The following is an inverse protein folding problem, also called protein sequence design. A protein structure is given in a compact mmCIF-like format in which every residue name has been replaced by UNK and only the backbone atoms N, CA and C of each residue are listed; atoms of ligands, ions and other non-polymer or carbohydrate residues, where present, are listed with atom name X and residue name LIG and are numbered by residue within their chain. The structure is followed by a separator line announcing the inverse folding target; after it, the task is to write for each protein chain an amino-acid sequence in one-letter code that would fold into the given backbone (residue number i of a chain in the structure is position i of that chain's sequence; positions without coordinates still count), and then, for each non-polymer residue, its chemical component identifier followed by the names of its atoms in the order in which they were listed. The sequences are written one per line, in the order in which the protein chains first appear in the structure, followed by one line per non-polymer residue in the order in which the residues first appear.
data_IF_846537449935
#
_entry.id   IF_846537449935
#
_cell.length_a   1.000
_cell.length_b   1.000
_cell.length_c   1.000
_cell.angle_alpha   90.00
_cell.angle_beta   90.00
_cell.angle_gamma   90.00
#
_symmetry.space_group_name_H-M   'P 1'
#
loop_
_entity.id
_entity.type
_entity.pdbx_description
1 polymer ?
#
# COMPACT_ATOMS: atom_id res chain seq x y z
N UNK A 1 37.83 -36.20 10.07
CA UNK A 1 37.57 -34.80 9.88
C UNK A 1 36.73 -34.33 8.58
N UNK A 2 36.61 -35.21 7.34
CA UNK A 2 36.13 -35.20 6.25
C UNK A 2 34.28 -35.36 6.66
N UNK A 3 33.73 -35.82 7.79
CA UNK A 3 32.36 -36.01 7.54
C UNK A 3 31.54 -34.38 8.51
N UNK A 4 32.35 -33.89 9.69
CA UNK A 4 32.28 -32.57 10.22
C UNK A 4 32.01 -31.03 8.97
N UNK A 5 33.71 -31.46 7.81
CA UNK A 5 32.86 -30.31 6.95
C UNK A 5 32.11 -30.21 6.12
N UNK A 6 31.45 -31.50 5.66
CA UNK A 6 29.91 -31.75 5.11
C UNK A 6 28.70 -31.47 6.05
N UNK A 7 28.52 -32.30 7.25
CA UNK A 7 27.62 -31.44 7.76
C UNK A 7 27.53 -29.68 7.64
N UNK A 8 28.56 -29.10 8.04
CA UNK A 8 28.50 -27.59 8.29
C UNK A 8 28.23 -27.24 6.93
N UNK A 9 28.30 -27.51 6.41
CA UNK A 9 28.39 -27.26 4.80
C UNK A 9 26.48 -27.23 4.19
N UNK A 10 26.22 -28.45 5.04
CA UNK A 10 24.75 -28.91 5.02
C UNK A 10 24.25 -28.17 5.26
N UNK A 11 24.52 -27.68 6.73
CA UNK A 11 23.46 -27.00 7.78
C UNK A 11 23.77 -25.33 7.35
N UNK A 12 24.78 -25.28 6.73
CA UNK A 12 25.31 -23.88 6.29
C UNK A 12 24.22 -23.45 4.81
N UNK A 13 24.05 -24.50 4.01
CA UNK A 13 23.43 -24.03 2.55
C UNK A 13 21.75 -24.39 3.46
N UNK A 14 21.33 -25.37 4.20
CA UNK A 14 20.06 -25.13 4.71
C UNK A 14 19.62 -23.88 5.33
N UNK A 15 20.21 -23.02 6.07
CA UNK A 15 19.91 -21.93 6.73
C UNK A 15 20.23 -21.14 5.93
N UNK A 16 20.68 -20.77 4.91
CA UNK A 16 20.84 -20.02 3.67
C UNK A 16 19.48 -19.71 2.64
N UNK A 17 19.16 -21.32 2.69
CA UNK A 17 17.82 -21.72 1.41
C UNK A 17 17.07 -20.81 2.33
N UNK A 18 16.41 -21.31 3.62
CA UNK A 18 15.60 -21.18 4.37
C UNK A 18 15.48 -19.66 5.27
N UNK A 19 16.60 -18.95 4.83
CA UNK A 19 16.56 -17.31 5.64
C UNK A 19 16.29 -17.04 4.10
N UNK A 20 16.34 -17.14 2.80
CA UNK A 20 16.47 -16.84 1.46
C UNK A 20 14.53 -17.05 1.07
N UNK A 21 14.07 -17.91 1.58
CA UNK A 21 12.36 -18.53 1.80
C UNK A 21 11.69 -17.39 2.97
N UNK A 22 12.34 -17.44 3.87
CA UNK A 22 11.65 -16.36 5.09
C UNK A 22 11.73 -15.04 3.91
N UNK A 23 12.80 -13.98 3.51
CA UNK A 23 12.77 -13.06 3.38
C UNK A 23 12.03 -12.80 1.83
N UNK A 24 11.67 -13.66 1.51
CA UNK A 24 10.67 -13.88 -0.02
C UNK A 24 9.54 -13.84 0.60
N UNK A 25 8.74 -14.46 1.60
CA UNK A 25 7.61 -14.56 2.31
C UNK A 25 7.71 -13.19 3.08
N UNK A 26 7.96 -12.51 4.15
CA UNK A 26 7.66 -11.62 4.66
C UNK A 26 7.85 -10.35 3.64
N UNK A 27 8.76 -9.99 2.67
CA UNK A 27 8.77 -8.98 1.97
C UNK A 27 7.52 -9.26 0.58
N UNK A 28 6.41 -10.12 0.42
CA UNK A 28 5.66 -10.61 -0.40
C UNK A 28 4.54 -9.30 -0.74
N UNK A 29 4.01 -9.43 1.02
CA UNK A 29 2.98 -8.06 1.41
C UNK A 29 2.98 -6.76 1.37
N UNK A 30 4.15 -6.48 1.70
CA UNK A 30 4.83 -5.23 1.64
C UNK A 30 4.91 -4.71 0.28
N UNK A 31 4.62 -2.91 0.90
CA UNK A 31 5.39 -2.09 -0.37
C UNK A 31 6.59 -2.00 -1.00
N UNK A 32 7.02 -2.97 -0.01
CA UNK A 32 8.10 -3.46 -0.84
C UNK A 32 8.36 -4.24 -1.86
N UNK A 33 7.49 -5.16 -1.74
CA UNK A 33 6.97 -6.62 -2.20
C UNK A 33 6.91 -6.98 -3.61
N UNK A 34 6.64 -7.85 -4.00
CA UNK A 34 7.08 -8.91 -5.46
C UNK A 34 5.46 -8.70 -5.99
N UNK A 35 4.09 -8.88 -5.01
CA UNK A 35 3.04 -8.39 -5.61
C UNK A 35 2.93 -7.19 -5.99
N UNK A 36 3.17 -5.68 -5.50
CA UNK A 36 3.40 -4.28 -5.25
C UNK A 36 4.03 -4.27 -6.52
N UNK A 37 4.86 -5.13 -6.95
CA UNK A 37 6.45 -4.45 -7.38
C UNK A 37 5.58 -4.24 -8.92
N UNK A 38 4.31 -4.68 -9.92
CA UNK A 38 4.32 -4.01 -10.86
C UNK A 38 3.90 -2.85 -10.77
N UNK A 39 2.85 -2.40 -9.94
CA UNK A 39 2.58 -1.29 -9.89
C UNK A 39 3.50 -0.10 -9.60
N UNK A 40 4.59 -0.49 -8.84
CA UNK A 40 6.20 0.46 -8.45
C UNK A 40 6.56 0.86 -9.67
N UNK A 41 6.81 -0.57 -10.80
CA UNK A 41 7.58 -0.57 -11.98
C UNK A 41 6.91 0.63 -12.94
N UNK A 42 5.13 0.80 -12.85
CA UNK A 42 4.53 1.88 -13.52
C UNK A 42 4.13 3.25 -12.70
N UNK A 43 3.95 3.11 -11.21
CA UNK A 43 4.19 4.71 -10.19
C UNK A 43 4.97 4.65 -9.21
N UNK A 44 5.38 5.96 -9.03
CA UNK A 44 6.60 6.18 -7.93
C UNK A 44 5.66 6.26 -7.07
N UNK A 45 5.94 5.85 -6.04
CA UNK A 45 5.26 6.05 -4.40
C UNK A 45 5.28 7.57 -3.88
N UNK A 46 5.23 8.09 -3.68
CA UNK A 46 5.39 9.60 -2.77
C UNK A 46 5.61 9.22 -1.13
N UNK A 47 4.79 8.26 -0.64
CA UNK A 47 5.12 8.20 0.80
C UNK A 47 3.61 6.53 0.82
N UNK A 48 4.22 6.38 2.22
CA UNK A 48 3.38 5.27 3.02
C UNK A 48 3.32 5.76 4.00
N UNK A 49 2.01 5.65 4.85
CA UNK A 49 1.78 5.66 6.03
C UNK A 49 0.82 4.91 6.78
N UNK A 50 1.27 4.53 7.84
CA UNK A 50 0.36 3.59 8.91
C UNK A 50 -0.11 4.22 9.53
N UNK A 51 -1.35 3.90 10.07
CA UNK A 51 -2.46 4.55 10.70
C UNK A 51 -2.63 3.48 12.00
N UNK A 52 -3.41 3.71 13.08
CA UNK A 52 -3.86 3.32 14.12
C UNK A 52 -4.91 2.27 13.39
N UNK A 53 -5.02 1.01 13.96
CA UNK A 53 -6.04 -0.28 13.81
C UNK A 53 -6.14 -1.00 12.17
N UNK A 54 -5.21 -0.87 11.98
CA UNK A 54 -4.35 -1.83 10.64
C UNK A 54 -5.09 -0.68 9.36
N UNK A 55 -4.20 0.24 9.11
CA UNK A 55 -4.81 0.76 8.12
C UNK A 55 -3.34 1.65 7.68
N UNK A 56 -3.42 1.52 6.18
CA UNK A 56 -2.37 1.61 5.44
C UNK A 56 -2.68 3.14 4.19
N UNK A 57 -2.29 3.73 4.67
CA UNK A 57 -2.23 5.25 2.68
C UNK A 57 -1.19 5.12 2.46
N UNK A 58 -1.28 4.47 0.74
CA UNK A 58 -0.21 4.45 0.16
C UNK A 58 -0.88 5.67 -0.54
N UNK A 59 0.28 6.82 -0.90
CA UNK A 59 0.51 7.57 -1.87
C UNK A 59 1.46 7.71 -2.66
N UNK A 60 0.91 8.06 -4.26
CA UNK A 60 1.61 7.77 -5.23
C UNK A 60 1.43 8.86 -6.58
N UNK A 61 2.75 9.13 -7.15
CA UNK A 61 2.20 10.40 -8.26
C UNK A 61 1.59 9.55 -9.31
N UNK A 62 0.57 10.66 -10.03
CA UNK A 62 -0.03 9.60 -10.79
C UNK A 62 0.71 10.69 -12.43
N UNK A 63 0.64 9.14 -13.89
CA UNK A 63 1.40 9.37 -14.53
C UNK A 63 0.57 10.60 -15.43
N UNK A 64 1.54 11.12 -16.32
CA UNK A 64 1.04 12.48 -17.48
C UNK A 64 -0.54 11.67 -18.18
N UNK A 65 -0.98 12.41 -18.31
CA UNK A 65 -2.50 12.32 -18.97
C UNK A 65 -3.13 10.75 -18.23
N UNK A 66 -2.54 10.32 -17.32
CA UNK A 66 -3.37 8.79 -16.92
C UNK A 66 -5.19 8.71 -16.56
N UNK A 67 -5.72 8.55 -16.69
CA UNK A 67 -6.82 8.61 -15.63
C UNK A 67 -6.63 8.44 -14.44
N UNK A 68 -7.40 9.18 -13.15
CA UNK A 68 -7.41 8.59 -12.16
C UNK A 68 -8.02 7.95 -11.38
N UNK A 69 -9.43 7.41 -11.75
CA UNK A 69 -9.70 6.32 -11.33
C UNK A 69 -9.36 5.13 -11.74
N UNK A 70 -8.96 4.59 -12.68
CA UNK A 70 -8.23 3.50 -13.55
C UNK A 70 -7.00 3.44 -12.37
N UNK A 71 -6.02 4.63 -12.20
CA UNK A 71 -4.48 4.48 -11.60
C UNK A 71 -4.59 4.43 -9.54
N UNK A 72 -6.15 4.71 -8.98
CA UNK A 72 -5.98 4.43 -7.58
C UNK A 72 -6.57 2.98 -7.79
N UNK A 73 -7.62 2.69 -8.28
CA UNK A 73 -8.37 1.15 -8.84
C UNK A 73 -7.40 0.32 -9.02
N UNK A 74 -6.54 0.14 -9.73
CA UNK A 74 -5.17 -0.21 -10.11
C UNK A 74 -4.17 -0.65 -9.08
N UNK A 75 -4.00 0.65 -7.70
CA UNK A 75 -3.39 0.69 -6.68
C UNK A 75 -3.91 0.23 -5.64
N UNK A 76 -5.26 0.20 -5.80
CA UNK A 76 -6.07 -0.43 -4.58
C UNK A 76 -5.90 -2.08 -5.01
N UNK A 77 -5.82 -2.63 -6.21
CA UNK A 77 -5.81 -3.72 -6.53
C UNK A 77 -4.59 -4.80 -6.06
N UNK A 78 -3.44 -3.70 -6.29
CA UNK A 78 -1.95 -4.08 -5.91
C UNK A 78 -1.66 -4.62 -4.46
N UNK A 79 -2.65 -3.81 -3.74
CA UNK A 79 -2.82 -3.80 -2.51
C UNK A 79 -3.42 -4.98 -1.89
N UNK A 80 -4.40 -5.70 -2.40
CA UNK A 80 -5.22 -6.61 -2.44
C UNK A 80 -5.25 -7.88 -1.19
N UNK A 81 -4.14 -8.23 -1.51
CA UNK A 81 -3.62 -8.59 -0.73
C UNK A 81 -3.49 -8.98 1.30
N UNK A 82 -2.89 -7.26 0.94
CA UNK A 82 -2.67 -7.06 2.31
C UNK A 82 -3.86 -7.18 3.39
N UNK A 83 -5.13 -6.50 2.75
CA UNK A 83 -6.22 -6.84 3.23
C UNK A 83 -6.51 -8.50 3.66
N UNK A 84 -6.37 -8.96 2.98
CA UNK A 84 -6.28 -11.14 2.92
C UNK A 84 -5.29 -11.50 4.33
N UNK A 85 -4.17 -11.07 4.00
CA UNK A 85 -3.54 -11.71 4.20
C UNK A 85 -2.93 -10.77 6.58
N UNK A 86 -2.91 -9.59 6.18
CA UNK A 86 -2.54 -8.98 7.27
C UNK A 86 -3.49 -8.34 7.79
N UNK A 87 -4.75 -8.63 6.99
CA UNK A 87 -5.88 -7.64 8.35
C UNK A 87 -5.69 -6.08 7.30
N UNK A 88 -5.05 -5.71 7.04
CA UNK A 88 -4.21 -4.43 6.97
C UNK A 88 -5.33 -3.53 5.30
N UNK A 89 -6.04 -2.56 5.67
CA UNK A 89 -7.14 -2.03 5.00
C UNK A 89 -5.83 -0.62 4.52
N UNK A 90 -5.99 -1.04 3.15
CA UNK A 90 -4.87 0.66 1.67
C UNK A 90 -6.10 1.20 1.55
N UNK A 91 -5.71 2.36 1.69
CA UNK A 91 -6.36 3.56 0.64
C UNK A 91 -5.51 4.28 -0.11
N UNK A 92 -5.37 4.20 -1.22
CA UNK A 92 -4.87 4.68 -2.43
C UNK A 92 -5.03 6.22 -2.68
N UNK A 93 -3.73 6.88 -2.48
CA UNK A 93 -3.69 8.26 -2.88
C UNK A 93 -3.11 8.71 -4.24
N UNK A 94 -3.82 9.59 -5.47
CA UNK A 94 -2.98 10.04 -6.24
C UNK A 94 -3.07 11.39 -6.23
N UNK A 95 -1.47 11.83 -6.72
CA UNK A 95 -1.44 13.31 -6.48
C UNK A 95 -0.28 13.53 -8.09
N UNK A 96 -0.57 14.58 -8.42
CA UNK A 96 -0.24 15.09 -9.93
C UNK A 96 1.95 15.70 -9.52
N UNK A 97 2.08 15.66 -8.55
CA UNK A 97 3.23 15.97 -8.49
C UNK A 97 4.23 15.50 -6.42
N UNK A 98 5.23 15.39 -6.63
CA UNK A 98 5.50 15.00 -4.91
C UNK A 98 5.96 16.03 -4.35
N UNK A 99 5.77 17.01 -4.86
CA UNK A 99 5.72 18.28 -4.10
C UNK A 99 4.07 18.55 -3.68
N UNK A 100 3.09 18.34 -4.48
CA UNK A 100 1.75 18.66 -3.91
C UNK A 100 1.50 17.09 -2.98
N UNK A 101 1.76 16.18 -3.00
CA UNK A 101 1.84 14.59 -2.18
C UNK A 101 2.57 14.81 -0.66
N UNK A 102 4.03 15.77 -0.78
CA UNK A 102 4.85 16.48 0.49
C UNK A 102 3.89 17.04 0.87
N UNK A 103 2.91 18.00 0.55
CA UNK A 103 2.57 19.71 1.43
C UNK A 103 1.44 18.87 1.91
N UNK A 104 0.44 17.82 1.28
CA UNK A 104 -0.17 17.42 1.47
C UNK A 104 0.12 16.58 3.27
N UNK A 105 0.98 15.73 3.61
CA UNK A 105 1.68 15.57 4.41
C UNK A 105 1.36 16.57 5.77
N UNK A 106 1.66 17.87 5.50
CA UNK A 106 2.26 18.97 6.33
C UNK A 106 0.30 20.06 6.59
N UNK A 107 0.29 20.25 5.77
CA UNK A 107 -1.09 20.79 4.98
C UNK A 107 -2.22 20.38 4.44
N UNK A 108 -2.75 19.06 4.43
CA UNK A 108 -3.80 18.62 4.44
C UNK A 108 -4.83 19.16 3.73
N UNK A 109 -5.73 19.93 4.46
CA UNK A 109 -6.61 20.64 4.44
C UNK A 109 -6.06 22.16 2.93
N UNK A 110 -4.89 22.13 2.32
CA UNK A 110 -4.52 22.98 1.75
C UNK A 110 -4.30 22.41 0.19
N UNK A 111 -4.13 20.97 -0.14
CA UNK A 111 -3.79 20.40 -1.29
C UNK A 111 -4.99 19.15 -1.89
N UNK A 112 -5.60 19.77 -2.53
CA UNK A 112 -6.01 18.73 -3.43
C UNK A 112 -5.61 17.41 -3.84
N UNK A 113 -5.64 16.09 -3.85
CA UNK A 113 -5.17 14.82 -4.49
C UNK A 113 -6.08 14.89 -5.43
N UNK A 114 -5.75 14.28 -6.64
CA UNK A 114 -6.80 13.82 -7.42
C UNK A 114 -7.59 12.81 -7.43
N UNK A 115 -7.52 11.88 -6.91
CA UNK A 115 -8.46 10.76 -6.22
C UNK A 115 -7.74 9.57 -5.28
N UNK A 116 -8.67 9.04 -4.91
CA UNK A 116 -8.35 8.62 -3.84
C UNK A 116 -9.48 7.07 -4.25
N UNK A 117 -8.56 5.87 -3.54
CA UNK A 117 -9.35 4.48 -3.18
C UNK A 117 -9.58 4.70 -2.15
N UNK A 118 -10.46 4.39 -1.61
CA UNK A 118 -10.78 4.11 -0.33
C UNK A 118 -11.77 2.22 -0.15
N UNK A 119 -10.84 1.41 0.42
CA UNK A 119 -10.97 0.29 1.08
C UNK A 119 -12.09 0.13 2.34
N UNK A 120 -13.18 -0.51 1.90
CA UNK A 120 -14.18 -0.46 2.88
C UNK A 120 -14.02 -1.74 4.16
N UNK A 121 -14.14 -2.21 5.31
CA UNK A 121 -14.26 -3.25 5.96
C UNK A 121 -15.44 -4.21 4.91
N UNK A 122 -14.63 -5.90 5.03
CA UNK A 122 -15.63 -6.22 4.36
C UNK A 122 -15.98 -6.84 3.11
N UNK A 123 -14.98 -5.59 2.58
CA UNK A 123 -15.20 -5.45 0.92
C UNK A 123 -14.12 -6.15 0.36
N UNK A 124 -13.60 -6.61 -1.01
CA UNK A 124 -12.34 -6.18 -1.91
C UNK A 124 -11.86 -5.21 -2.54
N UNK A 125 -10.21 -4.91 -2.48
CA UNK A 125 -10.16 -3.81 -3.10
C UNK A 125 -11.18 -3.49 -4.68
N UNK A 126 -11.40 -4.77 -5.32
CA UNK A 126 -12.33 -4.56 -6.31
C UNK A 126 -13.50 -3.47 -6.01
N UNK A 127 -14.09 -3.54 -4.80
CA UNK A 127 -14.99 -2.89 -4.19
C UNK A 127 -14.97 -1.70 -3.51
N UNK A 128 -13.63 -1.04 -3.74
CA UNK A 128 -13.29 0.58 -3.21
C UNK A 128 -13.87 1.61 -3.75
N UNK A 129 -14.40 2.23 -2.72
CA UNK A 129 -15.13 3.39 -3.14
C UNK A 129 -14.01 4.22 -3.67
N UNK A 130 -14.54 4.85 -4.99
CA UNK A 130 -13.38 6.02 -5.94
C UNK A 130 -14.24 7.25 -5.27
N UNK A 131 -13.52 8.06 -4.81
CA UNK A 131 -13.16 9.80 -4.77
C UNK A 131 -12.50 10.11 -5.32
N UNK A 132 -13.15 11.43 -6.53
CA UNK A 132 -12.66 12.06 -7.16
C UNK A 132 -12.64 13.63 -6.79
N UNK A 133 -11.32 14.05 -6.90
CA UNK A 133 -11.28 15.45 -6.96
C UNK A 133 -11.40 16.08 -7.92
N UNK A 134 -12.57 17.16 -8.34
CA UNK A 134 -12.83 17.89 -9.41
C UNK A 134 -12.11 19.46 -9.41
N UNK A 135 -11.19 19.99 -8.64
CA UNK A 135 -10.76 20.81 -8.86
C UNK A 135 -10.87 22.09 -8.08
N UNK A 136 -12.57 22.10 -8.15
CA UNK A 136 -13.34 22.99 -7.72
C UNK A 136 -13.54 23.37 -6.53
N UNK A 137 -13.62 22.00 -5.93
CA UNK A 137 -13.83 21.66 -4.19
C UNK A 137 -12.74 20.56 -3.65
N UNK A 138 -11.63 20.68 -2.56
CA UNK A 138 -11.05 19.46 -2.43
C UNK A 138 -12.35 18.51 -1.96
N UNK A 139 -12.29 17.55 -2.52
CA UNK A 139 -13.02 16.11 -1.43
C UNK A 139 -12.93 16.18 0.00
N UNK A 140 -13.78 15.61 0.91
CA UNK A 140 -13.15 15.92 2.26
C UNK A 140 -12.66 14.61 2.58
N UNK A 141 -11.55 14.77 2.88
CA UNK A 141 -10.86 13.76 2.79
C UNK A 141 -10.91 12.89 4.01
N UNK A 142 -11.52 12.10 4.21
CA UNK A 142 -11.75 11.24 5.59
C UNK A 142 -10.44 10.72 6.08
N UNK A 143 -10.16 11.62 7.40
CA UNK A 143 -9.27 11.37 8.42
C UNK A 143 -9.58 10.29 9.47
N UNK A 144 -10.87 9.24 8.76
CA UNK A 144 -10.85 8.36 9.68
C UNK A 144 -11.63 7.15 8.99
N UNK A 145 -10.91 6.11 9.96
CA UNK A 145 -11.82 4.48 9.50
C UNK A 145 -13.27 5.76 9.55
N UNK A 146 -14.28 5.13 8.95
CA UNK A 146 -15.47 5.11 9.19
C UNK A 146 -16.09 4.25 10.64
N UNK A 147 -17.07 4.99 11.28
CA UNK A 147 -17.03 4.48 13.06
C UNK A 147 -16.92 3.03 13.56
N UNK A 148 -17.44 2.37 12.13
CA UNK A 148 -17.86 1.06 12.80
C UNK A 148 -16.77 0.03 12.65
N UNK A 149 -15.57 0.83 12.18
CA UNK A 149 -14.05 -0.08 12.39
C UNK A 149 -13.43 -0.38 13.86
N UNK A 150 -13.91 0.67 14.47
CA UNK A 150 -13.06 1.12 15.94
C UNK A 150 -13.59 0.07 16.79
N UNK A 151 -15.05 -0.50 16.98
CA UNK A 151 -15.51 -1.85 17.38
C UNK A 151 -14.90 -3.34 17.31
N UNK A 152 -14.41 -3.13 16.11
CA UNK A 152 -13.01 -4.84 16.43
C UNK A 152 -11.95 -4.51 16.71
N UNK A 153 -11.10 -3.62 17.11
CA UNK A 153 -9.99 -3.23 17.79
C UNK A 153 -10.14 -3.15 19.08
N UNK A 154 -11.06 -3.49 20.18
CA UNK A 154 -11.09 -3.88 21.35
C UNK A 154 -11.09 -5.49 21.67
#
# INVERSE_FOLDING_TARGET
MPLLLAVLRFVGGLVLVLGLALTLVVTADDVGGWQTWLFRAGHRIAYVEDQNAGTRTVAFLLRPKEDVTRAVQACAHSFDKMLLQDGTFVHCVAYDSAQAAQQSRQRPQLICERGRAIQMPYGSARDATIVLNRQQQCAVQLTYLPEYVREYSR
#
